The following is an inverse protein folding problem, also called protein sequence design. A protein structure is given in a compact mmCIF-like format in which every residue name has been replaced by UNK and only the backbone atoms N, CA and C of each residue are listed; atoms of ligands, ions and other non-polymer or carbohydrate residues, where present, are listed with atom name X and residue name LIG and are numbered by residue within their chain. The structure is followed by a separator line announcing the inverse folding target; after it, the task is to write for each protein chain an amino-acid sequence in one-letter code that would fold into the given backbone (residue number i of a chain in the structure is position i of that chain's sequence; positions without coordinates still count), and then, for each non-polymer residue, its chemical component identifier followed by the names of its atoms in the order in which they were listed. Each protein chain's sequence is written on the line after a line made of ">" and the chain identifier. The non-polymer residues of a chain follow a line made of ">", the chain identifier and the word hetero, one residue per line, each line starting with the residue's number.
data_IF_932389124241
#
_entry.id   IF_932389124241
#
_cell.length_a   1.000
_cell.length_b   1.000
_cell.length_c   1.000
_cell.angle_alpha   90.00
_cell.angle_beta   90.00
_cell.angle_gamma   90.00
#
_symmetry.space_group_name_H-M   'P 1'
#
loop_
_entity.id
_entity.type
_entity.pdbx_description
1 polymer ?
#
# COMPACT_ATOMS: atom_id res chain seq x y z
N UNK A 1 -12.01 -9.62 1.77
CA UNK A 1 -12.19 -8.20 2.17
C UNK A 1 -11.06 -7.47 1.55
N UNK A 2 -12.39 -6.99 0.36
CA UNK A 2 -11.32 -6.54 -0.79
C UNK A 2 -10.58 -5.00 -0.81
N UNK A 3 -9.07 -5.74 -1.18
CA UNK A 3 -8.17 -4.23 -0.52
C UNK A 3 -8.64 -2.81 -1.86
N UNK A 4 -9.42 -2.21 -1.35
CA UNK A 4 -9.07 -1.17 -1.82
C UNK A 4 -7.71 -0.40 -2.09
N UNK A 5 -7.66 -0.36 -3.42
CA UNK A 5 -5.84 -0.54 -3.52
C UNK A 5 -5.10 -0.93 -4.59
N UNK A 6 -4.56 -0.07 -5.65
CA UNK A 6 -3.78 -1.13 -6.34
C UNK A 6 -2.31 -2.14 -5.70
N UNK A 7 -2.65 -2.79 -4.99
CA UNK A 7 -1.77 -3.71 -4.55
C UNK A 7 -0.88 -2.93 -4.33
N UNK A 8 0.68 -3.89 -3.69
CA UNK A 8 1.63 -3.17 -3.89
C UNK A 8 2.57 -3.24 -4.91
N UNK A 9 3.42 -1.84 -5.19
CA UNK A 9 4.75 -1.99 -6.65
C UNK A 9 5.76 -2.16 -6.06
N UNK A 10 6.74 -3.12 -7.19
CA UNK A 10 8.21 -2.92 -6.99
C UNK A 10 8.39 -1.57 -7.59
N UNK A 11 8.08 -0.45 -8.61
CA UNK A 11 8.14 0.63 -8.70
C UNK A 11 8.25 1.29 -7.71
N UNK A 12 9.26 2.33 -7.11
CA UNK A 12 8.91 3.42 -6.11
C UNK A 12 8.73 4.85 -6.95
N UNK A 13 7.83 5.43 -6.50
CA UNK A 13 7.13 6.54 -7.42
C UNK A 13 8.31 7.52 -7.29
N UNK A 14 8.55 8.50 -8.79
CA UNK A 14 7.49 8.34 -9.74
C UNK A 14 8.45 7.02 -10.55
N UNK A 15 9.00 6.59 -10.49
CA UNK A 15 9.49 5.11 -11.41
C UNK A 15 10.37 5.84 -12.87
N UNK A 16 11.05 6.92 -12.75
CA UNK A 16 11.45 7.54 -14.10
C UNK A 16 10.06 8.03 -14.75
N UNK A 17 9.23 7.51 -14.48
CA UNK A 17 7.91 8.35 -15.12
C UNK A 17 7.85 9.69 -15.17
N UNK A 18 7.28 11.08 -16.00
CA UNK A 18 7.04 12.19 -15.63
C UNK A 18 5.35 12.69 -16.48
N UNK A 19 4.70 13.58 -15.77
CA UNK A 19 4.03 14.36 -16.57
C UNK A 19 4.15 15.78 -16.53
N UNK A 20 3.76 16.32 -17.93
CA UNK A 20 3.98 18.04 -18.09
C UNK A 20 2.39 18.69 -18.73
N UNK A 21 2.61 19.67 -18.49
CA UNK A 21 1.37 20.12 -19.07
C UNK A 21 1.81 21.43 -19.70
N UNK A 22 0.74 21.38 -20.22
CA UNK A 22 1.03 23.01 -21.69
C UNK A 22 -0.40 23.93 -22.28
N UNK A 23 -0.18 24.70 -22.28
CA UNK A 23 -1.59 25.26 -22.18
C UNK A 23 -1.42 25.35 -23.57
N UNK A 24 -2.26 25.00 -24.24
CA UNK A 24 -3.22 25.77 -25.90
C UNK A 24 -3.63 26.87 -25.85
N UNK A 25 -4.70 27.30 -24.97
CA UNK A 25 -5.46 28.54 -24.97
C UNK A 25 -6.22 28.44 -23.59
N UNK A 26 -6.50 29.31 -23.09
CA UNK A 26 -7.37 29.71 -21.75
C UNK A 26 -7.86 28.72 -21.74
N UNK A 27 -7.71 28.06 -20.24
CA UNK A 27 -8.46 26.92 -19.75
C UNK A 27 -8.35 25.66 -20.63
N UNK A 28 -7.74 25.43 -21.51
CA UNK A 28 -7.57 24.09 -22.46
C UNK A 28 -6.04 23.32 -22.51
N UNK A 29 -5.37 22.61 -22.05
CA UNK A 29 -4.54 21.79 -21.55
C UNK A 29 -4.16 20.94 -22.41
N UNK A 30 -2.87 20.42 -22.57
CA UNK A 30 -2.35 19.18 -22.94
C UNK A 30 -1.31 19.05 -21.93
N UNK A 31 -2.11 17.10 -21.20
CA UNK A 31 -0.86 16.49 -20.55
C UNK A 31 -0.33 15.58 -21.25
N UNK A 32 1.01 15.48 -20.98
CA UNK A 32 2.07 14.87 -21.65
C UNK A 32 2.65 13.93 -20.47
N UNK A 33 2.41 12.35 -20.75
CA UNK A 33 2.92 11.35 -19.85
C UNK A 33 4.23 10.76 -20.85
N UNK A 34 5.43 11.46 -19.70
CA UNK A 34 7.02 10.57 -20.12
C UNK A 34 7.35 9.37 -19.16
N UNK A 35 8.32 8.73 -19.70
CA UNK A 35 8.62 7.25 -19.36
C UNK A 35 9.91 6.32 -19.48
N UNK A 36 10.65 5.74 -19.18
CA UNK A 36 11.31 4.87 -19.52
C UNK A 36 10.62 3.75 -20.59
N UNK A 37 11.84 3.29 -21.56
CA UNK A 37 11.37 1.90 -22.24
C UNK A 37 9.98 2.75 -23.21
N UNK A 38 9.68 1.04 -23.66
CA UNK A 38 8.44 1.11 -25.13
C UNK A 38 7.23 1.37 -23.92
N UNK A 39 6.41 2.03 -23.38
CA UNK A 39 5.43 2.60 -23.11
C UNK A 39 4.81 2.00 -21.64
N UNK A 40 3.57 2.31 -21.24
CA UNK A 40 2.65 1.11 -20.14
C UNK A 40 1.51 0.57 -20.82
N UNK A 41 0.95 -0.26 -20.02
CA UNK A 41 -0.70 -1.27 -20.45
C UNK A 41 -1.73 -0.21 -19.88
N UNK A 42 -1.45 0.67 -18.32
CA UNK A 42 -2.82 1.17 -17.60
C UNK A 42 -2.27 2.66 -17.58
N UNK A 43 -3.13 3.45 -17.32
CA UNK A 43 -3.27 4.76 -16.97
C UNK A 43 -4.32 4.82 -15.94
N UNK A 44 -3.92 6.37 -15.33
CA UNK A 44 -5.02 6.84 -14.47
C UNK A 44 -5.00 8.44 -13.84
N UNK A 45 -5.46 9.01 -14.97
CA UNK A 45 -5.27 10.64 -14.82
C UNK A 45 -6.70 10.87 -13.95
N UNK A 46 -6.80 12.02 -13.59
CA UNK A 46 -7.59 12.76 -12.65
C UNK A 46 -7.40 14.16 -12.15
N UNK A 47 -8.50 15.47 -12.05
CA UNK A 47 -7.63 16.46 -11.74
C UNK A 47 -8.18 16.85 -10.39
N UNK A 48 -7.71 17.42 -9.73
CA UNK A 48 -8.78 17.79 -8.18
C UNK A 48 -8.50 19.13 -7.96
N UNK A 49 -9.81 20.29 -7.62
CA UNK A 49 -9.30 21.53 -7.39
C UNK A 49 -9.18 21.35 -5.92
N UNK A 50 -8.84 22.55 -5.14
CA UNK A 50 -8.64 22.64 -4.43
C UNK A 50 -9.30 22.25 -2.86
N UNK A 51 -10.63 21.72 -3.32
CA UNK A 51 -11.21 20.98 -1.98
C UNK A 51 -11.51 19.27 -2.44
N UNK A 52 -10.55 18.81 -3.02
CA UNK A 52 -10.02 17.61 -3.63
C UNK A 52 -11.63 16.81 -4.42
N UNK A 53 -12.05 17.94 -4.98
CA UNK A 53 -13.08 17.77 -6.12
C UNK A 53 -12.32 17.44 -7.41
N UNK A 54 -13.20 16.37 -8.11
CA UNK A 54 -13.08 16.19 -9.30
C UNK A 54 -13.56 17.23 -10.31
N UNK A 55 -12.79 17.59 -11.02
CA UNK A 55 -12.94 19.22 -11.97
C UNK A 55 -12.78 18.93 -13.31
N UNK A 56 -12.89 19.81 -14.21
CA UNK A 56 -12.63 20.17 -15.49
C UNK A 56 -13.07 18.55 -16.65
N UNK A 57 -12.98 18.51 -17.57
CA UNK A 57 -13.11 17.61 -18.30
C UNK A 57 -11.79 17.24 -19.69
N UNK A 58 -11.77 15.84 -19.80
CA UNK A 58 -10.93 15.36 -20.81
C UNK A 58 -11.78 15.01 -21.96
N UNK A 59 -11.22 15.84 -23.08
CA UNK A 59 -11.33 15.75 -24.55
C UNK A 59 -10.53 15.20 -25.26
N UNK A 60 -11.20 14.69 -26.87
CA UNK A 60 -9.86 13.80 -27.72
C UNK A 60 -9.31 12.94 -27.56
N UNK A 61 -9.68 11.88 -26.12
CA UNK A 61 -9.58 10.94 -26.09
C UNK A 61 -8.87 9.91 -27.44
N UNK A 62 -7.59 9.70 -27.04
CA UNK A 62 -7.10 8.48 -27.87
C UNK A 62 -8.06 6.83 -27.95
N UNK A 63 -8.10 6.81 -28.95
CA UNK A 63 -9.04 5.09 -28.92
C UNK A 63 -8.41 4.04 -27.77
N UNK A 64 -7.13 4.29 -27.17
CA UNK A 64 -6.75 3.65 -26.55
C UNK A 64 -7.39 3.44 -24.74
N UNK A 65 -7.76 5.28 -24.59
CA UNK A 65 -8.21 6.10 -23.27
C UNK A 65 -10.09 6.14 -23.55
N UNK A 66 -10.58 5.49 -22.08
CA UNK A 66 -12.20 5.87 -21.78
C UNK A 66 -12.43 6.57 -20.67
N UNK A 67 -13.37 7.39 -20.26
CA UNK A 67 -13.55 7.74 -19.17
C UNK A 67 -13.70 6.24 -18.37
N UNK A 68 -13.52 6.82 -16.58
CA UNK A 68 -14.10 6.51 -15.77
C UNK A 68 -14.76 6.68 -14.78
N UNK A 69 -15.62 6.32 -14.61
CA UNK A 69 -17.25 6.76 -13.59
C UNK A 69 -16.64 7.17 -12.10
N UNK A 70 -16.14 8.12 -11.76
CA UNK A 70 -16.13 8.36 -9.97
C UNK A 70 -16.75 9.25 -9.17
N UNK A 71 -18.37 9.47 -9.34
CA UNK A 71 -19.06 10.33 -9.00
C UNK A 71 -19.27 11.96 -10.14
N UNK A 72 -18.20 11.58 -11.14
CA UNK A 72 -18.25 12.99 -11.85
C UNK A 72 -17.96 12.62 -13.13
N UNK A 73 -18.45 12.49 -14.38
CA UNK A 73 -18.73 12.04 -15.67
C UNK A 73 -17.47 12.42 -16.47
N UNK A 74 -16.33 12.29 -16.79
CA UNK A 74 -15.90 12.86 -18.32
C UNK A 74 -14.39 13.51 -17.18
N UNK A 75 -14.59 13.57 -15.62
CA UNK A 75 -13.55 14.19 -15.19
C UNK A 75 -12.23 13.08 -15.21
N UNK A 76 -12.31 11.77 -15.13
CA UNK A 76 -10.83 10.58 -14.90
C UNK A 76 -11.23 9.86 -16.15
N UNK A 77 -9.84 9.82 -16.24
CA UNK A 77 -10.06 8.84 -17.43
C UNK A 77 -8.65 7.63 -16.98
N UNK A 78 -9.03 6.16 -18.22
CA UNK A 78 -8.43 4.97 -17.40
C UNK A 78 -7.84 4.62 -18.97
N UNK A 79 -7.33 3.59 -19.22
CA UNK A 79 -7.05 2.76 -20.07
C UNK A 79 -8.17 1.58 -20.32
N UNK A 80 -8.15 1.59 -21.78
CA UNK A 80 -9.52 0.68 -22.76
C UNK A 80 -9.55 -0.86 -22.08
N UNK A 81 -7.94 -1.26 -22.69
CA UNK A 81 -7.35 -2.50 -22.77
C UNK A 81 -6.15 -2.37 -22.22
N UNK A 82 -5.38 -3.26 -21.78
CA UNK A 82 -4.09 -3.76 -21.55
C UNK A 82 -3.20 -3.43 -22.50
N UNK A 83 -3.27 -3.18 -24.10
CA UNK A 83 -2.48 -3.21 -24.86
C UNK A 83 -1.58 -2.12 -24.37
N UNK A 84 -0.09 -2.18 -24.80
CA UNK A 84 0.92 -1.37 -24.48
C UNK A 84 0.72 0.08 -25.36
N UNK A 85 0.70 1.73 -24.39
CA UNK A 85 0.37 2.64 -25.09
C UNK A 85 1.96 3.45 -24.77
N UNK A 86 2.70 3.61 -26.04
CA UNK A 86 4.04 4.02 -26.26
C UNK A 86 4.23 5.44 -25.78
N UNK A 87 5.11 6.06 -25.15
CA UNK A 87 5.71 7.18 -24.98
C UNK A 87 5.58 8.00 -26.03
N UNK A 88 5.23 9.75 -26.41
CA UNK A 88 4.71 10.46 -25.22
C UNK A 88 3.13 9.80 -25.42
N UNK A 89 2.55 10.24 -24.35
CA UNK A 89 0.97 9.86 -24.17
C UNK A 89 0.49 11.05 -23.82
N UNK A 90 -0.23 11.78 -24.85
CA UNK A 90 -0.69 13.29 -25.23
C UNK A 90 -2.47 13.33 -24.66
N UNK A 91 -2.81 13.71 -23.58
CA UNK A 91 -4.29 13.77 -23.05
C UNK A 91 -4.75 15.12 -23.06
N UNK A 92 -5.52 15.39 -23.91
CA UNK A 92 -6.14 16.81 -23.98
C UNK A 92 -7.35 17.67 -22.49
N UNK A 93 -7.47 18.33 -21.60
CA UNK A 93 -7.95 17.98 -20.85
C UNK A 93 -8.57 20.18 -20.53
N UNK A 94 -9.44 20.28 -20.68
CA UNK A 94 -10.35 21.34 -20.25
C UNK A 94 -10.89 21.91 -19.12
N UNK A 95 -10.02 23.29 -18.57
CA UNK A 95 -10.30 23.62 -16.80
C UNK A 95 -11.81 23.52 -16.54
N UNK A 96 -12.95 23.74 -17.33
CA UNK A 96 -14.23 23.61 -17.43
C UNK A 96 -14.94 23.83 -16.10
N UNK A 97 -15.72 24.72 -15.32
CA UNK A 97 -15.34 25.01 -13.80
C UNK A 97 -14.74 25.10 -12.70
N UNK A 98 -13.54 25.00 -13.46
CA UNK A 98 -12.11 24.70 -12.13
C UNK A 98 -12.02 26.43 -12.28
N UNK A 99 -11.63 26.78 -11.09
CA UNK A 99 -10.95 28.01 -10.94
C UNK A 99 -9.88 27.87 -9.76
N UNK A 100 -9.09 29.07 -10.35
CA UNK A 100 -7.47 28.45 -9.53
C UNK A 100 -6.39 27.15 -9.63
N UNK A 101 -6.10 27.44 -8.82
CA UNK A 101 -5.12 25.98 -8.88
C UNK A 101 -5.84 24.71 -8.63
N UNK A 102 -5.52 23.53 -9.39
CA UNK A 102 -5.93 22.46 -9.33
C UNK A 102 -4.19 21.82 -9.39
N UNK A 103 -4.92 20.61 -9.20
CA UNK A 103 -3.67 19.72 -9.16
C UNK A 103 -4.06 18.17 -9.96
N UNK A 104 -3.18 17.79 -10.87
CA UNK A 104 -2.97 16.83 -11.93
C UNK A 104 -2.61 15.70 -10.92
N UNK A 105 -3.37 14.52 -10.94
CA UNK A 105 -3.41 13.17 -10.19
C UNK A 105 -3.09 12.12 -11.63
N UNK A 106 -1.70 11.34 -11.70
CA UNK A 106 -1.26 10.51 -12.60
C UNK A 106 -1.26 9.19 -12.10
N UNK A 107 -1.71 8.31 -12.31
CA UNK A 107 -0.36 6.53 -11.93
C UNK A 107 -0.76 6.41 -13.48
N UNK A 108 0.48 4.98 -13.26
CA UNK A 108 0.78 4.61 -14.68
C UNK A 108 0.99 2.77 -14.42
N UNK A 109 0.70 2.31 -15.30
CA UNK A 109 0.64 0.85 -15.04
C UNK A 109 1.78 0.23 -16.35
N UNK A 110 3.02 -0.57 -15.83
CA UNK A 110 3.51 -1.42 -16.49
C UNK A 110 3.17 -2.65 -17.05
N UNK A 111 2.65 -3.22 -15.79
CA UNK A 111 2.54 -4.17 -15.43
C UNK A 111 1.54 -4.51 -13.80
N UNK A 112 0.65 -4.87 -13.61
CA UNK A 112 -0.19 -5.22 -11.97
C UNK A 112 1.11 -5.51 -10.75
N UNK A 113 2.15 -6.17 -11.24
CA UNK A 113 3.47 -5.54 -10.03
C UNK A 113 4.25 -4.64 -9.83
N UNK A 114 4.24 -3.93 -11.36
CA UNK A 114 5.15 -2.78 -11.40
C UNK A 114 4.26 -1.27 -12.08
N UNK A 115 3.70 -0.62 -11.36
CA UNK A 115 3.06 0.87 -10.94
C UNK A 115 3.36 1.83 -10.40
N UNK A 116 3.19 2.76 -11.16
CA UNK A 116 3.77 4.30 -10.33
C UNK A 116 2.79 5.18 -10.28
N UNK A 117 3.07 6.13 -9.23
CA UNK A 117 2.13 7.52 -9.10
C UNK A 117 3.09 8.06 -9.46
N UNK A 118 2.46 8.84 -10.22
CA UNK A 118 3.86 10.49 -10.99
C UNK A 118 3.92 11.43 -10.29
N UNK A 119 4.74 12.29 -9.95
CA UNK A 119 4.47 13.57 -9.24
C UNK A 119 3.20 14.39 -9.36
N UNK A 120 2.37 14.89 -8.91
CA UNK A 120 1.71 15.51 -8.80
C UNK A 120 2.22 17.03 -9.14
N UNK A 121 1.22 17.78 -10.28
CA UNK A 121 1.13 18.56 -10.92
C UNK A 121 0.45 20.01 -10.63
N UNK A 122 0.95 20.84 -9.84
CA UNK A 122 -0.69 21.65 -9.72
C UNK A 122 -0.20 22.42 -10.90
N UNK A 123 -1.23 22.98 -12.17
CA UNK A 123 -1.35 23.90 -12.48
C UNK A 123 -2.83 25.17 -12.10
N UNK A 124 -2.08 26.08 -12.76
CA UNK A 124 -3.30 27.41 -12.50
C UNK A 124 -4.11 26.92 -13.70
N UNK A 125 -5.43 26.96 -13.60
CA UNK A 125 -6.52 27.27 -14.33
C UNK A 125 -6.48 28.64 -15.46
N UNK A 126 -6.17 29.84 -15.19
CA UNK A 126 -5.65 30.63 -15.41
C UNK A 126 -4.82 30.81 -16.54
N UNK A 127 -3.90 31.44 -15.54
CA UNK A 127 -2.16 31.31 -16.13
C UNK A 127 -1.91 30.50 -17.01
N UNK A 128 -2.02 29.10 -16.98
CA UNK A 128 -1.27 28.39 -17.22
C UNK A 128 0.05 27.62 -16.65
N UNK A 129 0.29 28.44 -15.68
CA UNK A 129 1.87 28.39 -14.92
C UNK A 129 1.39 27.04 -14.52
N UNK A 130 2.29 25.85 -14.39
CA UNK A 130 2.29 24.92 -13.48
C UNK A 130 3.59 24.37 -12.78
N UNK A 131 3.82 23.71 -11.99
CA UNK A 131 4.87 23.10 -10.91
C UNK A 131 4.41 22.18 -10.19
N UNK A 132 5.93 21.26 -10.43
CA UNK A 132 5.60 19.63 -10.16
C UNK A 132 5.53 19.78 -9.00
N UNK A 133 4.93 18.69 -8.06
CA UNK A 133 4.88 18.96 -6.49
C UNK A 133 5.28 17.07 -6.46
N UNK A 134 6.44 16.93 -6.01
CA UNK A 134 6.63 15.60 -5.41
C UNK A 134 5.30 14.61 -4.58
N UNK A 135 4.62 13.44 -5.58
CA UNK A 135 4.21 13.52 -5.29
C UNK A 135 4.15 12.36 -3.80
N UNK A 136 2.77 13.31 -2.27
CA UNK A 136 2.64 12.43 -1.32
C UNK A 136 2.41 11.36 -1.52
N UNK A 137 3.74 10.43 -0.97
CA UNK A 137 3.79 8.99 -0.46
C UNK A 137 2.55 8.75 0.48
N UNK A 138 1.26 9.05 -0.40
CA UNK A 138 0.32 7.32 0.16
C UNK A 138 0.71 6.08 -0.06
N UNK A 139 2.14 5.81 -1.00
CA UNK A 139 2.39 4.60 -0.57
C UNK A 139 2.68 4.50 0.77
N UNK A 140 1.61 4.49 1.89
CA UNK A 140 1.82 3.65 2.90
C UNK A 140 2.80 3.34 3.01
N UNK A 141 4.03 4.03 4.03
CA UNK A 141 5.29 3.32 4.62
C UNK A 141 4.63 1.70 5.16
N UNK A 142 5.62 1.05 4.16
CA UNK A 142 5.45 -0.73 4.17
C UNK A 142 6.48 -0.28 5.42
N UNK A 143 6.41 -0.04 6.83
CA UNK A 143 7.11 -0.53 7.64
C UNK A 143 7.02 -1.40 7.48
N UNK A 144 8.37 -2.02 7.22
CA UNK A 144 8.66 -3.80 7.04
C UNK A 144 8.35 -4.63 8.50
N UNK A 145 7.88 -4.03 9.02
CA UNK A 145 7.35 -4.78 10.36
C UNK A 145 5.91 -5.34 9.71
N UNK A 146 4.66 -4.75 9.50
CA UNK A 146 3.76 -5.33 9.52
C UNK A 146 3.61 -6.18 9.05
N UNK A 147 4.09 -6.58 7.96
CA UNK A 147 4.10 -8.13 6.89
C UNK A 147 4.75 -9.42 7.94
N UNK A 148 5.82 -8.95 8.62
CA UNK A 148 6.48 -9.94 9.57
C UNK A 148 5.68 -10.53 10.55
N UNK A 149 5.06 -9.55 11.43
CA UNK A 149 4.48 -9.90 12.58
C UNK A 149 3.13 -10.64 12.15
N UNK A 150 2.72 -10.42 10.96
CA UNK A 150 0.85 -10.99 10.39
C UNK A 150 1.52 -12.58 9.97
N UNK A 151 2.57 -12.67 9.29
CA UNK A 151 2.72 -13.81 8.75
C UNK A 151 3.93 -14.84 9.82
N UNK A 152 4.09 -14.61 11.33
CA UNK A 152 4.79 -14.91 11.93
C UNK A 152 4.12 -14.91 13.43
N UNK A 153 3.03 -14.45 13.35
CA UNK A 153 2.17 -14.32 14.94
C UNK A 153 1.71 -15.69 15.21
N UNK A 154 1.44 -17.20 13.88
CA UNK A 154 1.12 -18.14 14.54
C UNK A 154 2.21 -18.66 14.80
N UNK A 155 3.33 -18.57 14.76
CA UNK A 155 4.45 -19.13 15.03
C UNK A 155 4.99 -18.65 16.19
N UNK A 156 5.13 -17.54 16.48
CA UNK A 156 5.06 -16.64 18.08
C UNK A 156 4.41 -17.42 18.85
N UNK A 157 3.17 -17.49 18.47
CA UNK A 157 2.28 -18.44 19.68
C UNK A 157 2.73 -19.35 19.88
N UNK A 158 2.90 -20.17 19.11
CA UNK A 158 3.16 -21.72 18.78
C UNK A 158 4.42 -21.92 19.68
N UNK A 159 5.30 -21.06 19.53
CA UNK A 159 6.51 -20.71 20.30
C UNK A 159 6.19 -20.43 21.74
N UNK A 160 5.49 -19.63 22.35
CA UNK A 160 4.81 -19.32 23.22
C UNK A 160 4.36 -20.29 24.50
N UNK A 161 3.57 -21.02 23.53
CA UNK A 161 3.00 -21.78 24.25
C UNK A 161 3.89 -23.28 24.56
N UNK A 162 4.66 -23.37 23.51
CA UNK A 162 5.80 -24.86 23.79
C UNK A 162 6.55 -24.86 24.76
N UNK A 163 6.93 -23.02 25.10
CA UNK A 163 7.92 -22.78 26.32
C UNK A 163 7.17 -22.80 27.47
N UNK A 164 5.93 -22.18 27.80
CA UNK A 164 4.96 -22.11 28.54
C UNK A 164 4.66 -23.86 29.40
N UNK A 165 4.83 -24.48 28.17
CA UNK A 165 4.28 -25.82 28.34
C UNK A 165 5.38 -26.42 29.27
N UNK A 166 6.89 -26.36 28.19
CA UNK A 166 8.05 -26.82 29.29
C UNK A 166 8.51 -26.01 30.68
N UNK A 167 7.94 -24.90 31.05
CA UNK A 167 7.92 -24.46 32.35
C UNK A 167 7.28 -25.18 33.34
N UNK A 168 6.03 -25.30 32.62
CA UNK A 168 5.01 -26.20 33.61
C UNK A 168 5.72 -27.36 33.94
N UNK A 169 5.87 -27.96 32.78
CA UNK A 169 6.52 -29.44 33.14
C UNK A 169 7.48 -29.67 34.04
N UNK A 170 8.68 -28.50 33.69
CA UNK A 170 9.69 -28.61 35.04
C UNK A 170 9.32 -28.44 36.35
N UNK A 171 8.57 -27.63 36.95
CA UNK A 171 7.95 -27.66 37.56
C UNK A 171 7.25 -28.58 38.34
N UNK A 172 6.21 -29.05 37.83
CA UNK A 172 5.62 -30.51 38.06
C UNK A 172 6.61 -31.64 38.66
N UNK A 173 7.89 -31.51 37.79
CA UNK A 173 8.59 -32.84 37.98
C UNK A 173 9.26 -32.85 39.23
N UNK A 174 9.90 -31.13 39.56
CA UNK A 174 10.44 -30.86 40.64
C UNK A 174 9.23 -30.72 41.94
N UNK A 175 8.39 -30.78 41.65
CA UNK A 175 7.26 -31.09 43.02
C UNK A 175 6.91 -32.14 42.88
N UNK A 176 6.84 -33.19 41.98
CA UNK A 176 6.90 -34.82 42.13
C UNK A 176 8.31 -35.59 42.81
N UNK A 177 9.56 -34.82 42.52
CA UNK A 177 10.54 -35.21 43.14
C UNK A 177 10.45 -34.62 44.80
N UNK A 178 10.56 -33.29 44.97
CA UNK A 178 10.34 -33.30 46.20
C UNK A 178 9.27 -34.25 47.17
N UNK A 179 7.98 -34.51 46.92
CA UNK A 179 7.32 -35.30 47.15
C UNK A 179 7.57 -36.44 47.39
N UNK A 180 8.22 -37.51 46.50
CA UNK A 180 9.06 -38.58 46.54
C UNK A 180 10.13 -38.60 48.05
N UNK A 181 10.89 -37.66 47.68
CA UNK A 181 12.14 -37.53 49.25
C UNK A 181 11.12 -37.48 50.41
N UNK A 182 10.20 -36.77 50.52
CA UNK A 182 9.04 -36.82 51.74
C UNK A 182 8.33 -37.95 52.16
N UNK A 183 7.92 -38.89 51.04
CA UNK A 183 7.28 -39.81 51.43
C UNK A 183 8.13 -40.96 51.99
N UNK A 184 9.68 -40.90 51.04
CA UNK A 184 10.46 -41.62 51.66
C UNK A 184 11.41 -41.86 52.80
N UNK A 185 11.10 -40.48 53.11
CA UNK A 185 11.49 -39.91 54.78
C UNK A 185 11.02 -40.26 56.00
N UNK A 186 8.99 -39.95 56.02
CA UNK A 186 7.92 -40.57 56.40
C UNK A 186 7.89 -42.25 56.99
N UNK A 187 8.13 -42.88 55.70
CA UNK A 187 8.33 -44.40 55.41
C UNK A 187 9.84 -44.64 56.51
N UNK A 188 10.81 -44.32 56.34
CA UNK A 188 11.74 -44.57 57.23
C UNK A 188 11.54 -43.89 58.66
N UNK A 189 11.02 -43.20 59.20
CA UNK A 189 10.83 -42.78 60.63
C UNK A 189 9.82 -43.83 61.46
N UNK A 190 8.96 -44.28 60.34
CA UNK A 190 7.52 -45.45 60.90
C UNK A 190 8.85 -46.72 61.11
N UNK A 191 10.06 -46.69 60.19
CA UNK A 191 10.56 -48.31 60.30
C UNK A 191 11.09 -48.31 62.00
N UNK A 192 11.92 -47.11 61.79
CA UNK A 192 12.77 -46.58 63.19
C UNK A 192 12.30 -46.57 64.76
N UNK A 193 10.45 -45.92 64.31
CA UNK A 193 9.97 -45.82 65.58
C UNK A 193 9.68 -47.22 66.03
N UNK A 194 9.55 -48.18 65.54
CA UNK A 194 8.77 -49.86 65.74
C UNK A 194 10.60 -50.53 66.82
N UNK A 195 11.44 -50.15 66.13
CA UNK A 195 12.70 -50.56 66.79
C UNK A 195 13.13 -50.56 67.89
N UNK A 196 13.25 -49.71 68.90
CA UNK A 196 13.78 -49.57 69.84
C UNK A 196 12.21 -49.47 71.64
N UNK A 197 11.49 -50.91 71.41
CA UNK A 197 10.49 -50.79 72.07
C UNK A 197 10.94 -52.88 72.55
N UNK A 198 11.87 -52.60 73.05
CA UNK A 198 12.28 -53.88 73.45
C UNK A 198 13.74 -53.81 74.18
#
# INVERSE_FOLDING_TARGET
>A
MSTKGHGASSLKSPGGYTITTNMKSQGKFDLTINGPGNGVEGLLVYVLDKDNKRVGLFENLPDYVKFKECGVPSTTITHKNSNVKNFPITLSWNAQGATGSVTVKTLVVKNFSNWARLDDVSLDSVSGTSSTVAASNDGGAQTASDGFLQKYTLFIIMIGLTTLLYIVGSVAESMLKRQQVKSRSFAKTIQNGYGDSR
#
